data_IF_197235849708
#
_entry.id   IF_197235849708
#
_cell.length_a   1.000
_cell.length_b   1.000
_cell.length_c   1.000
_cell.angle_alpha   90.00
_cell.angle_beta   90.00
_cell.angle_gamma   90.00
#
_symmetry.space_group_name_H-M   'P 1'
#
loop_
_entity.id
_entity.type
_entity.pdbx_description
1 polymer ?
#
# COMPACT_ATOMS: atom_id res chain seq x y z
N UNK A 1 0.73 5.29 11.03
CA UNK A 1 0.55 5.12 9.58
C UNK A 1 1.67 5.32 8.31
N UNK A 2 1.95 4.12 7.68
CA UNK A 2 3.06 4.00 6.95
C UNK A 2 3.10 4.78 5.90
N UNK A 3 3.59 5.58 5.01
CA UNK A 3 3.60 6.42 4.06
C UNK A 3 3.80 5.42 2.81
N UNK A 4 3.44 6.44 1.40
CA UNK A 4 3.48 5.49 0.33
C UNK A 4 5.66 5.02 -0.01
N UNK A 5 5.92 6.15 0.13
CA UNK A 5 7.48 6.06 0.22
C UNK A 5 8.38 5.14 1.20
N UNK A 6 7.56 5.17 2.27
CA UNK A 6 8.49 3.88 3.50
C UNK A 6 7.22 2.85 2.88
N UNK A 7 6.55 2.54 2.42
CA UNK A 7 6.00 1.29 2.00
C UNK A 7 6.87 0.81 0.53
N UNK A 8 7.19 1.57 -0.32
CA UNK A 8 8.22 1.38 -1.62
C UNK A 8 9.99 1.05 -0.83
N UNK A 9 10.39 1.93 -0.27
CA UNK A 9 11.69 1.16 0.62
C UNK A 9 11.25 0.34 1.20
N UNK A 10 10.74 -0.32 2.05
CA UNK A 10 10.03 -1.34 2.15
C UNK A 10 10.56 -2.69 1.47
N UNK A 11 9.59 -2.40 0.81
CA UNK A 11 9.66 -3.71 0.23
C UNK A 11 11.41 -3.44 -0.84
N UNK A 12 11.40 -2.71 -1.26
CA UNK A 12 13.12 -2.44 -2.01
C UNK A 12 13.91 -3.01 -1.13
N UNK A 13 13.90 -3.20 0.18
CA UNK A 13 14.68 -3.80 0.82
C UNK A 13 15.19 -5.21 0.76
N UNK A 14 14.17 -5.85 0.24
CA UNK A 14 14.24 -7.63 0.20
C UNK A 14 14.01 -7.71 -1.32
N UNK A 15 13.33 -7.05 -2.48
CA UNK A 15 12.84 -6.85 -3.27
C UNK A 15 13.58 -5.90 -4.23
N UNK A 16 15.02 -5.26 -4.83
CA UNK A 16 15.59 -4.29 -5.20
C UNK A 16 15.19 -4.12 -6.83
N UNK A 17 14.49 -4.86 -7.62
CA UNK A 17 14.03 -4.76 -8.57
C UNK A 17 12.88 -5.01 -8.87
N UNK A 18 11.98 -5.17 -7.93
CA UNK A 18 10.28 -4.79 -7.63
C UNK A 18 9.83 -3.50 -8.77
N UNK A 19 9.09 -4.00 -9.36
CA UNK A 19 8.47 -2.40 -10.51
C UNK A 19 7.83 -1.58 -9.46
N UNK A 20 8.34 -0.70 -8.94
CA UNK A 20 7.89 0.21 -8.76
C UNK A 20 6.18 1.21 -9.46
N UNK A 21 6.66 0.94 -10.73
CA UNK A 21 5.59 2.21 -11.00
C UNK A 21 4.37 0.99 -11.38
N UNK A 22 4.31 -0.04 -10.75
CA UNK A 22 2.73 -0.92 -10.70
C UNK A 22 2.60 -0.99 -9.27
N UNK A 23 3.51 -0.71 -8.59
CA UNK A 23 2.91 -0.26 -6.62
C UNK A 23 2.10 1.23 -6.98
N UNK A 24 2.79 2.00 -7.37
CA UNK A 24 2.17 3.19 -7.41
C UNK A 24 0.94 3.58 -8.23
N UNK A 25 0.90 2.76 -9.58
CA UNK A 25 -0.33 2.90 -10.01
C UNK A 25 -1.83 2.12 -8.96
N UNK A 26 -1.17 1.06 -8.59
CA UNK A 26 -2.43 0.91 -7.23
C UNK A 26 -2.72 1.78 -6.27
N UNK A 27 -1.26 2.88 -5.71
CA UNK A 27 -1.53 3.20 -4.58
C UNK A 27 -3.15 4.51 -5.08
N UNK A 28 -2.54 4.86 -6.02
CA UNK A 28 -2.94 6.44 -6.91
C UNK A 28 -4.28 5.74 -7.14
N UNK A 29 -4.63 4.48 -7.08
CA UNK A 29 -6.26 3.97 -7.74
C UNK A 29 -6.81 3.91 -6.38
N UNK A 30 -6.28 2.91 -5.08
CA UNK A 30 -6.60 3.26 -4.42
C UNK A 30 -7.12 4.36 -3.54
N UNK A 31 -6.26 5.47 -3.46
CA UNK A 31 -6.38 7.01 -3.06
C UNK A 31 -7.67 7.69 -3.81
N UNK A 32 -7.57 7.21 -5.27
CA UNK A 32 -8.92 7.89 -6.13
C UNK A 32 -10.12 7.18 -5.59
N UNK A 33 -9.97 5.92 -5.00
CA UNK A 33 -11.65 5.50 -4.68
C UNK A 33 -11.72 5.35 -3.16
N UNK A 34 -10.65 5.54 -2.80
CA UNK A 34 -10.63 5.76 -1.03
C UNK A 34 -10.45 7.41 -0.38
N UNK A 35 -9.89 8.27 -0.93
CA UNK A 35 -9.02 9.31 -0.18
C UNK A 35 -10.07 10.08 0.04
N UNK A 36 -11.43 10.36 -0.05
CA UNK A 36 -12.40 11.00 0.21
C UNK A 36 -13.31 10.59 1.47
N UNK A 37 -13.05 9.02 1.61
CA UNK A 37 -13.76 8.30 2.23
C UNK A 37 -13.20 7.99 3.39
N UNK A 38 -14.61 7.68 4.26
CA UNK A 38 -14.05 8.04 5.69
C UNK A 38 -14.49 6.63 6.07
N UNK A 39 -14.18 5.64 7.16
CA UNK A 39 -14.45 4.56 8.27
C UNK A 39 -15.76 4.86 9.08
N UNK A 40 -16.45 3.41 9.51
CA UNK A 40 -17.68 3.97 10.48
C UNK A 40 -17.02 4.79 11.69
N UNK A 41 -15.55 4.34 12.08
CA UNK A 41 -14.65 5.21 13.30
C UNK A 41 -14.60 6.67 13.06
N UNK A 42 -14.61 7.12 11.46
CA UNK A 42 -14.35 8.48 11.18
C UNK A 42 -13.06 8.64 10.95
N UNK A 43 -12.35 7.69 10.39
CA UNK A 43 -10.83 7.79 9.98
C UNK A 43 -10.81 7.42 8.54
N UNK A 44 -10.12 8.64 7.80
CA UNK A 44 -9.52 8.00 6.48
C UNK A 44 -9.85 6.93 6.02
N UNK A 45 -10.58 6.10 5.21
CA UNK A 45 -10.15 4.41 4.59
C UNK A 45 -9.25 4.17 4.32
N UNK A 46 -9.04 4.89 3.55
CA UNK A 46 -7.36 4.51 2.86
C UNK A 46 -6.13 4.48 3.92
N UNK A 47 -6.46 4.77 4.56
CA UNK A 47 -5.76 4.45 5.87
C UNK A 47 -5.59 2.81 5.90
N UNK A 48 -6.83 2.28 6.11
CA UNK A 48 -6.34 0.82 6.30
C UNK A 48 -5.74 0.01 5.31
N UNK A 49 -6.44 0.24 3.86
CA UNK A 49 -5.69 -0.84 3.12
C UNK A 49 -3.98 -0.39 2.84
N UNK A 50 -3.47 0.21 3.12
CA UNK A 50 -2.19 1.21 3.53
C UNK A 50 -1.36 -0.04 4.88
N UNK A 51 -2.06 -0.04 6.07
CA UNK A 51 -1.32 -0.34 6.75
C UNK A 51 -1.54 -2.11 6.37
N UNK A 52 -2.55 -2.59 6.01
CA UNK A 52 -2.57 -4.02 5.10
C UNK A 52 -1.23 -4.27 4.40
N UNK A 53 -1.16 -3.32 3.63
CA UNK A 53 0.05 -3.57 2.44
C UNK A 53 1.77 -3.50 3.49
N UNK A 54 1.41 -2.33 4.44
CA UNK A 54 2.62 -2.73 5.26
C UNK A 54 2.88 -3.82 5.84
N UNK A 55 2.34 -4.15 6.56
CA UNK A 55 1.83 -5.79 6.90
C UNK A 55 2.63 -6.80 6.17
N UNK A 56 2.16 -6.90 5.03
CA UNK A 56 2.38 -8.54 4.01
C UNK A 56 3.69 -8.19 3.41
N UNK A 57 4.27 -6.22 3.26
CA UNK A 57 5.74 -6.13 2.84
C UNK A 57 6.87 -6.38 4.26
N UNK A 58 6.45 -6.40 5.11
CA UNK A 58 6.57 -6.90 6.89
C UNK A 58 7.02 -8.67 6.71
N UNK A 59 6.51 -9.07 6.16
CA UNK A 59 6.23 -10.25 5.85
C UNK A 59 6.88 -10.96 4.54
N UNK A 60 7.12 -10.33 3.56
CA UNK A 60 8.36 -9.84 2.83
C UNK A 60 7.66 -10.62 1.41
N UNK A 61 6.23 -10.63 1.17
CA UNK A 61 5.54 -10.77 0.26
C UNK A 61 5.94 -10.48 -1.10
N UNK A 62 5.10 -11.08 -2.06
CA UNK A 62 5.10 -10.82 -3.27
C UNK A 62 4.60 -9.73 -3.76
N UNK A 63 4.69 -8.77 -4.76
CA UNK A 63 4.32 -7.41 -4.87
C UNK A 63 3.03 -7.49 -5.59
N UNK A 64 2.07 -8.57 -5.99
CA UNK A 64 0.75 -9.18 -6.36
C UNK A 64 0.26 -9.18 -4.90
N UNK A 65 0.59 -10.23 -4.60
CA UNK A 65 0.07 -9.91 -3.03
C UNK A 65 0.31 -8.66 -2.32
N UNK A 66 1.06 -7.60 -2.41
CA UNK A 66 1.28 -6.22 -1.54
C UNK A 66 0.23 -5.11 -2.50
N UNK A 67 -0.12 -5.49 -3.77
CA UNK A 67 -1.17 -4.44 -4.12
C UNK A 67 -2.12 -4.88 -3.90
N UNK A 68 -2.85 -6.27 -3.71
CA UNK A 68 -3.82 -6.38 -3.47
C UNK A 68 -3.93 -6.46 -1.89
N UNK A 69 -3.55 -5.59 -1.18
CA UNK A 69 -3.89 -5.21 0.04
C UNK A 69 -3.62 -4.00 0.05
N UNK A 70 -3.92 -3.48 -1.48
CA UNK A 70 -3.91 -1.67 -1.77
C UNK A 70 -5.31 -1.74 -2.01
N UNK A 71 -5.70 -2.28 -2.60
CA UNK A 71 -6.97 -2.31 -3.50
C UNK A 71 -8.02 -2.57 -3.20
#
# INVERSE_FOLDING_TARGET
MIRQYELVEKIKSYDPDVDEDLLNKAYVFSMKAHGSQTRESGDPYFSHPLEVAGLLADMKLDLATIITGLL
#
